data_IF_002357204336
#
_entry.id   IF_002357204336
#
_cell.length_a   1.000
_cell.length_b   1.000
_cell.length_c   1.000
_cell.angle_alpha   90.00
_cell.angle_beta   90.00
_cell.angle_gamma   90.00
#
_symmetry.space_group_name_H-M   'P 1'
#
loop_
_entity.id
_entity.type
_entity.pdbx_description
1 polymer ?
#
# COMPACT_ATOMS: atom_id res chain seq x y z
N UNK A 1 -5.75 7.36 4.55
CA UNK A 1 -7.13 6.81 3.57
C UNK A 1 -7.21 6.69 2.55
N UNK A 2 -6.35 7.35 1.56
CA UNK A 2 -5.97 6.59 0.17
C UNK A 2 -5.69 5.47 0.37
N UNK A 3 -5.40 4.53 0.76
CA UNK A 3 -4.65 3.48 0.79
C UNK A 3 -5.93 1.86 1.20
N UNK A 4 -7.30 2.72 1.23
CA UNK A 4 -8.22 1.53 1.82
C UNK A 4 -9.42 2.34 1.14
N UNK A 5 -10.61 1.14 0.93
CA UNK A 5 -11.73 1.73 -0.25
C UNK A 5 -12.61 1.90 0.72
N UNK A 6 -13.76 3.48 0.51
CA UNK A 6 -14.19 3.16 1.60
C UNK A 6 -14.28 3.48 3.02
N UNK A 7 -13.09 4.01 3.59
CA UNK A 7 -12.26 4.69 4.78
C UNK A 7 -13.79 5.08 5.66
N UNK A 8 -14.59 5.75 5.65
CA UNK A 8 -15.39 5.63 6.79
C UNK A 8 -16.32 4.86 7.02
N UNK A 9 -16.45 3.34 6.18
CA UNK A 9 -16.78 2.19 6.77
C UNK A 9 -15.52 1.48 7.64
N UNK A 10 -14.50 1.96 7.50
CA UNK A 10 -13.41 1.20 8.15
C UNK A 10 -12.96 1.49 9.75
N UNK A 11 -13.57 2.81 10.14
CA UNK A 11 -13.40 3.13 11.40
C UNK A 11 -13.34 2.11 12.45
N UNK A 12 -12.29 1.48 13.27
CA UNK A 12 -12.41 0.69 14.04
C UNK A 12 -12.29 -0.78 13.44
N UNK A 13 -11.81 -1.04 12.34
CA UNK A 13 -11.33 -1.99 11.89
C UNK A 13 -10.19 -2.46 11.98
N UNK A 14 -10.00 -3.45 12.61
CA UNK A 14 -8.64 -3.87 12.65
C UNK A 14 -7.68 -3.98 11.11
N UNK A 15 -6.53 -3.60 11.31
CA UNK A 15 -5.69 -2.69 10.57
C UNK A 15 -5.39 -1.27 9.91
N UNK A 16 -7.24 -0.50 10.25
CA UNK A 16 -7.56 0.82 10.11
C UNK A 16 -8.04 1.24 11.22
N UNK A 17 -7.07 1.01 12.27
CA UNK A 17 -7.14 1.79 14.02
C UNK A 17 -6.27 2.81 13.99
N UNK A 18 -7.39 3.67 14.78
CA UNK A 18 -6.47 4.98 14.93
C UNK A 18 -4.87 4.73 15.30
N UNK A 19 -4.57 4.01 16.35
CA UNK A 19 -3.14 3.59 17.04
C UNK A 19 -2.16 3.07 15.59
N UNK A 20 -3.24 2.47 14.71
CA UNK A 20 -2.08 1.68 13.78
C UNK A 20 -1.82 2.58 12.48
N UNK A 21 -2.97 3.60 12.51
CA UNK A 21 -2.50 4.71 11.28
C UNK A 21 -1.46 5.28 12.00
N UNK A 22 -1.65 6.14 13.32
CA UNK A 22 -0.56 6.86 13.82
C UNK A 22 0.56 6.02 14.20
N UNK A 23 0.69 4.84 13.86
CA UNK A 23 1.83 4.47 14.07
C UNK A 23 2.73 4.25 12.73
N UNK A 24 1.68 4.25 11.81
CA UNK A 24 2.53 4.35 9.99
C UNK A 24 2.98 5.86 10.06
N UNK A 25 2.22 6.70 10.30
CA UNK A 25 2.91 8.42 10.13
C UNK A 25 3.83 8.47 10.88
N UNK A 26 4.31 7.62 12.16
CA UNK A 26 5.68 8.05 13.05
C UNK A 26 6.71 7.53 12.39
N UNK A 27 5.91 5.75 11.42
CA UNK A 27 7.69 5.42 10.99
C UNK A 27 8.00 6.41 9.88
N UNK A 28 7.07 6.34 9.27
CA UNK A 28 7.66 7.78 7.99
C UNK A 28 7.88 8.54 8.48
N UNK A 29 7.65 9.76 9.53
CA UNK A 29 8.81 10.39 9.56
C UNK A 29 9.37 9.93 10.67
N UNK A 30 9.85 8.88 11.05
CA UNK A 30 11.52 8.43 11.40
C UNK A 30 12.55 8.46 10.27
N UNK A 31 11.88 8.93 8.87
CA UNK A 31 12.76 8.86 7.96
C UNK A 31 12.83 7.29 6.68
N UNK A 32 11.46 6.91 7.13
CA UNK A 32 11.54 6.14 5.88
C UNK A 32 10.43 6.20 4.70
N UNK A 33 11.00 5.61 3.93
CA UNK A 33 10.06 6.42 2.63
C UNK A 33 9.35 5.27 1.95
N UNK A 34 7.84 5.69 1.88
CA UNK A 34 6.78 4.58 0.83
C UNK A 34 7.10 4.64 -0.61
N UNK A 35 8.05 3.95 -1.15
CA UNK A 35 8.69 3.67 -2.25
C UNK A 35 7.56 3.57 -3.76
N UNK A 36 6.56 3.36 -3.00
CA UNK A 36 5.31 3.17 -3.99
C UNK A 36 4.96 4.34 -4.15
N UNK A 37 4.57 5.67 -3.37
CA UNK A 37 4.52 7.14 -3.43
C UNK A 37 5.17 7.93 -4.18
N UNK A 38 6.79 7.48 -3.74
CA UNK A 38 7.20 8.47 -5.11
C UNK A 38 7.14 8.10 -6.31
N UNK A 39 6.31 7.41 -6.92
CA UNK A 39 5.87 7.28 -8.64
C UNK A 39 4.89 7.05 -8.54
N UNK A 40 3.26 7.17 -7.36
CA UNK A 40 1.96 7.29 -7.83
C UNK A 40 1.59 7.72 -6.47
N UNK A 41 1.02 8.80 -6.73
CA UNK A 41 0.44 9.12 -5.43
C UNK A 41 -1.39 9.29 -5.39
N UNK A 42 -1.80 8.59 -6.54
CA UNK A 42 -3.29 8.38 -6.93
C UNK A 42 -4.01 7.44 -5.94
N UNK A 43 -5.17 7.61 -5.62
CA UNK A 43 -5.75 6.60 -4.32
C UNK A 43 -6.64 5.30 -5.75
N UNK A 44 -7.24 4.47 -5.07
CA UNK A 44 -7.51 3.38 -5.69
C UNK A 44 -6.25 2.43 -6.31
N UNK A 45 -5.53 2.17 -5.58
CA UNK A 45 -4.26 1.36 -6.17
C UNK A 45 -3.92 0.54 -4.57
N UNK A 46 -4.57 -0.96 -4.73
CA UNK A 46 -4.40 -1.74 -3.44
C UNK A 46 -3.92 -2.80 -4.12
N UNK A 47 -3.57 -3.43 -3.18
CA UNK A 47 -2.55 -4.93 -3.14
C UNK A 47 -3.29 -6.16 -2.51
N UNK A 48 -4.19 -5.55 -1.77
CA UNK A 48 -4.91 -7.06 -1.13
C UNK A 48 -6.52 -7.03 -1.16
N UNK A 49 -7.37 -8.08 -1.28
CA UNK A 49 -8.82 -7.59 -1.54
C UNK A 49 -9.32 -8.87 -1.13
N UNK A 50 -10.67 -8.66 -0.70
CA UNK A 50 -11.01 -10.12 -0.11
C UNK A 50 -11.94 -11.21 -1.31
N UNK A 51 -11.49 -12.21 -0.90
CA UNK A 51 -12.60 -13.26 -1.97
C UNK A 51 -13.78 -13.23 -2.09
N UNK A 52 -14.46 -12.22 -1.07
CA UNK A 52 -16.35 -12.20 -0.98
C UNK A 52 -16.67 -11.04 -2.04
N UNK A 53 -17.48 -11.30 -2.27
CA UNK A 53 -18.58 -10.38 -3.04
C UNK A 53 -17.78 -9.75 -4.41
N UNK A 54 -16.91 -10.11 -4.52
CA UNK A 54 -16.02 -10.17 -5.96
C UNK A 54 -15.45 -8.80 -5.78
N UNK A 55 -15.12 -8.40 -4.63
CA UNK A 55 -14.45 -7.48 -4.06
C UNK A 55 -13.00 -7.22 -5.04
N UNK A 56 -12.05 -7.73 -5.93
CA UNK A 56 -11.34 -7.39 -6.53
C UNK A 56 -11.98 -6.94 -8.10
N UNK A 57 -12.71 -7.48 -8.32
CA UNK A 57 -13.51 -7.24 -9.57
C UNK A 57 -14.35 -5.64 -9.74
N UNK A 58 -14.63 -5.85 -8.61
CA UNK A 58 -14.94 -4.02 -8.10
C UNK A 58 -13.89 -3.10 -7.18
N UNK A 59 -12.75 -3.48 -7.57
CA UNK A 59 -11.64 -2.96 -6.75
C UNK A 59 -12.09 -2.39 -5.52
N UNK A 60 -12.63 -3.41 -4.19
CA UNK A 60 -13.19 -2.95 -3.39
C UNK A 60 -11.49 -3.55 -2.34
N UNK A 61 -10.71 -2.78 -2.01
CA UNK A 61 -9.56 -3.24 -1.36
C UNK A 61 -8.86 -2.44 -0.64
N UNK A 62 -7.83 -2.57 -0.01
CA UNK A 62 -6.93 -2.05 0.68
C UNK A 62 -5.52 -2.43 0.61
N UNK A 63 -4.47 -1.28 0.58
CA UNK A 63 -2.67 -1.44 0.39
C UNK A 63 -2.04 -1.59 1.36
N UNK A 64 -1.97 -3.13 1.64
CA UNK A 64 -1.60 -3.20 2.97
C UNK A 64 0.22 -3.99 3.09
N UNK A 65 1.01 -4.38 1.63
CA UNK A 65 2.05 -4.73 0.82
C UNK A 65 3.09 -3.71 0.77
N UNK A 66 3.78 -3.28 1.43
CA UNK A 66 4.78 -2.25 0.90
C UNK A 66 6.49 -2.56 0.69
N UNK A 67 7.30 -1.71 0.14
CA UNK A 67 8.13 -2.22 0.24
C UNK A 67 8.95 -0.39 0.86
N UNK A 68 9.17 -0.28 2.23
CA UNK A 68 9.70 0.84 3.16
C UNK A 68 11.21 0.95 2.54
N UNK A 69 12.07 2.21 2.38
CA UNK A 69 13.48 2.34 2.31
C UNK A 69 13.61 3.46 3.45
N UNK A 70 14.46 3.79 3.70
CA UNK A 70 15.70 4.38 4.59
C UNK A 70 15.41 5.77 3.21
N UNK A 71 15.67 6.84 4.18
CA UNK A 71 15.89 7.84 3.55
C UNK A 71 16.78 8.06 2.55
N UNK A 72 18.15 8.07 2.87
CA UNK A 72 19.25 7.64 2.46
C UNK A 72 19.49 7.06 0.84
N UNK A 73 18.62 5.98 0.99
CA UNK A 73 18.00 4.53 -0.37
C UNK A 73 17.01 5.10 -1.22
N UNK A 74 16.73 6.80 -0.93
CA UNK A 74 15.68 7.22 -2.22
C UNK A 74 16.05 7.31 -3.41
N UNK A 75 17.23 7.45 -3.26
CA UNK A 75 18.05 8.24 -4.68
C UNK A 75 18.03 6.82 -5.75
N UNK A 76 18.12 5.68 -4.91
CA UNK A 76 18.77 4.58 -5.82
C UNK A 76 17.00 3.73 -6.18
N UNK A 77 15.78 4.33 -5.70
CA UNK A 77 14.67 3.60 -6.02
C UNK A 77 14.16 3.98 -7.39
N UNK A 78 14.73 3.43 -8.71
CA UNK A 78 14.31 3.50 -10.02
C UNK A 78 12.48 2.98 -10.22
N UNK A 79 11.99 2.51 -9.80
CA UNK A 79 10.50 2.28 -9.64
C UNK A 79 9.71 1.41 -9.16
N UNK A 80 8.61 1.63 -8.52
CA UNK A 80 7.68 0.80 -7.43
C UNK A 80 6.81 0.71 -8.14
N UNK A 81 6.25 -0.90 -8.14
CA UNK A 81 4.77 -1.14 -8.94
C UNK A 81 3.88 -2.16 -8.18
N UNK A 82 2.09 -1.27 -8.56
CA UNK A 82 1.54 -2.61 -7.47
C UNK A 82 0.93 -3.86 -8.90
N UNK A 83 1.22 -4.95 -9.00
CA UNK A 83 1.10 -5.49 -10.01
C UNK A 83 -0.41 -6.16 -9.93
N UNK A 84 -1.54 -5.39 -9.95
CA UNK A 84 -3.00 -6.07 -9.90
C UNK A 84 -3.19 -6.76 -10.75
N UNK A 85 -2.41 -6.76 -11.88
CA UNK A 85 -3.03 -8.07 -13.01
C UNK A 85 -2.72 -9.64 -12.52
N UNK A 86 -1.85 -9.27 -11.97
CA UNK A 86 -1.31 -11.05 -11.58
C UNK A 86 -2.40 -11.38 -10.42
N UNK A 87 -2.85 -12.69 -10.95
CA UNK A 87 -4.34 -13.07 -10.12
C UNK A 87 -3.25 -14.61 -9.53
N UNK A 88 -2.76 -15.03 -8.49
CA UNK A 88 -2.82 -16.00 -7.79
C UNK A 88 -3.22 -15.90 -6.42
N UNK A 89 -3.11 -15.11 -5.90
CA UNK A 89 -4.03 -15.13 -4.11
C UNK A 89 -5.12 -14.19 -4.06
N UNK A 90 -4.99 -13.69 -2.56
CA UNK A 90 -6.14 -12.20 -2.31
C UNK A 90 -4.80 -11.10 -2.37
N UNK A 91 -3.60 -11.30 -2.20
CA UNK A 91 -3.59 -10.48 -2.47
C UNK A 91 -2.50 -10.27 -4.05
N UNK A 92 -1.83 -9.31 -4.97
CA UNK A 92 -0.87 -8.73 -5.83
C UNK A 92 0.51 -8.86 -5.15
N UNK A 93 1.27 -9.66 -6.05
CA UNK A 93 2.62 -9.00 -5.78
C UNK A 93 3.35 -7.28 -5.86
N UNK A 94 4.29 -6.71 -4.99
CA UNK A 94 4.57 -5.45 -5.18
C UNK A 94 5.65 -5.58 -5.40
N UNK A 95 6.52 -4.81 -6.48
CA UNK A 95 7.70 -4.45 -6.92
C UNK A 95 8.74 -3.34 -6.91
N UNK A 96 9.68 -3.72 -6.39
CA UNK A 96 10.44 -2.06 -5.81
C UNK A 96 11.50 -2.90 -7.27
N UNK A 97 11.98 -1.56 -7.68
CA UNK A 97 13.69 -1.46 -8.46
C UNK A 97 14.74 -0.91 -7.70
N UNK A 98 15.60 -1.23 -7.48
CA UNK A 98 17.06 -0.26 -6.74
C UNK A 98 18.18 -0.03 -8.13
N UNK A 99 18.24 0.77 -8.28
CA UNK A 99 20.11 0.93 -8.41
C UNK A 99 20.83 0.44 -7.74
N UNK A 100 21.97 -0.27 -8.38
CA UNK A 100 23.23 -0.79 -7.57
C UNK A 100 24.57 -0.36 -7.92
#
# INVERSE_FOLDING_TARGET
PIDINHPERQVGVSGFLPEERAWLDKWEASGMVDSFRMFDQSGEKYSWWSFRAASRARNVGWRIDYHWVSEPLRERVVDAKILAEVVHSDHCPVSIELSV
#
